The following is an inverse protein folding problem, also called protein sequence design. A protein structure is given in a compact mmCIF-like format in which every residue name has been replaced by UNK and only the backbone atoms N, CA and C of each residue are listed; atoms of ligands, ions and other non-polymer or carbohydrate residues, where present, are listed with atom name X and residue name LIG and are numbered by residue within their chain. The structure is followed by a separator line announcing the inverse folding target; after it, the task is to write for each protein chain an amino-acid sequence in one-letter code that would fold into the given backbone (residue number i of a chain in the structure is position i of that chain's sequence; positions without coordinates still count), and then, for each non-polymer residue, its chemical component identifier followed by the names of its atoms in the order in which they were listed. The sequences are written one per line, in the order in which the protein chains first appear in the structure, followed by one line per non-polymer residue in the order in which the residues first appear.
data_IF_723087541700
#
_entry.id   IF_723087541700
#
_cell.length_a   1.000
_cell.length_b   1.000
_cell.length_c   1.000
_cell.angle_alpha   90.00
_cell.angle_beta   90.00
_cell.angle_gamma   90.00
#
_symmetry.space_group_name_H-M   'P 1'
#
loop_
_entity.id
_entity.type
_entity.pdbx_description
1 polymer ?
#
# COMPACT_ATOMS: atom_id res chain seq x y z
N UNK A 1 -7.13 -21.55 9.33
CA UNK A 1 -6.88 -21.59 7.98
C UNK A 1 -7.74 -21.64 6.74
N UNK A 2 -7.39 -21.01 5.95
CA UNK A 2 -8.84 -21.16 4.74
C UNK A 2 -7.51 -21.62 3.34
N UNK A 3 -7.76 -22.81 2.82
CA UNK A 3 -7.52 -23.68 1.75
C UNK A 3 -8.22 -23.16 0.62
N UNK A 4 -7.45 -23.41 -0.78
CA UNK A 4 -7.91 -22.68 -1.80
C UNK A 4 -9.50 -23.18 -2.51
N UNK A 5 -9.39 -24.61 -1.60
CA UNK A 5 -11.16 -24.79 -1.37
C UNK A 5 -11.96 -24.27 -0.96
N UNK A 6 -11.72 -23.83 0.09
CA UNK A 6 -12.59 -22.29 0.61
C UNK A 6 -12.38 -21.25 0.14
N UNK A 7 -11.39 -20.93 -0.61
CA UNK A 7 -11.23 -19.52 -1.36
C UNK A 7 -12.43 -19.82 -2.56
N UNK A 8 -12.07 -21.17 -3.40
CA UNK A 8 -13.11 -21.35 -4.66
C UNK A 8 -14.48 -21.25 -3.97
N UNK A 9 -15.09 -21.78 -3.07
CA UNK A 9 -16.27 -22.01 -2.70
C UNK A 9 -16.31 -20.64 -2.17
N UNK A 10 -15.57 -19.38 -1.80
CA UNK A 10 -16.01 -18.24 -1.39
C UNK A 10 -16.81 -17.39 -2.31
N UNK A 11 -15.95 -17.60 -3.86
CA UNK A 11 -15.84 -16.83 -5.43
C UNK A 11 -16.49 -17.62 -5.99
N UNK A 12 -17.75 -18.60 -5.14
CA UNK A 12 -19.00 -19.29 -6.33
C UNK A 12 -18.33 -20.15 -7.61
N UNK A 13 -16.57 -20.31 -7.32
CA UNK A 13 -16.01 -20.31 -8.59
C UNK A 13 -15.72 -22.08 -8.14
N UNK A 14 -15.79 -22.92 -9.18
CA UNK A 14 -15.25 -24.26 -9.34
C UNK A 14 -13.70 -24.53 -8.83
N UNK A 15 -13.53 -25.69 -7.73
CA UNK A 15 -12.34 -25.34 -7.23
C UNK A 15 -11.14 -26.23 -8.10
N UNK A 16 -11.64 -26.57 -9.48
CA UNK A 16 -10.58 -26.97 -10.78
C UNK A 16 -10.53 -25.67 -11.61
N UNK A 17 -11.47 -25.15 -11.65
CA UNK A 17 -11.18 -23.85 -12.55
C UNK A 17 -10.29 -22.67 -11.84
N UNK A 18 -10.55 -22.68 -10.23
CA UNK A 18 -9.69 -21.42 -9.58
C UNK A 18 -8.17 -22.24 -9.75
N UNK A 19 -8.14 -23.22 -10.10
CA UNK A 19 -6.98 -23.91 -9.64
C UNK A 19 -5.84 -24.18 -11.01
N UNK A 20 -6.78 -24.37 -12.60
CA UNK A 20 -6.42 -24.49 -13.81
C UNK A 20 -5.52 -22.53 -13.95
N UNK A 21 -6.97 -21.75 -13.31
CA UNK A 21 -6.62 -20.35 -13.73
C UNK A 21 -5.16 -20.19 -13.28
N UNK A 22 -4.83 -20.14 -11.81
CA UNK A 22 -4.08 -20.20 -10.97
C UNK A 22 -2.60 -21.23 -11.67
N UNK A 23 -3.09 -22.29 -12.30
CA UNK A 23 -1.40 -23.05 -12.68
C UNK A 23 -1.05 -22.10 -14.02
N UNK A 24 -2.20 -21.52 -15.19
CA UNK A 24 -1.64 -21.11 -15.97
C UNK A 24 -1.36 -19.56 -16.20
N UNK A 25 -1.82 -18.75 -15.03
CA UNK A 25 -1.50 -17.72 -14.66
C UNK A 25 -0.24 -17.72 -14.08
N UNK A 26 0.35 -18.33 -13.45
CA UNK A 26 1.33 -18.83 -12.87
C UNK A 26 2.49 -19.74 -12.79
N UNK A 27 2.33 -20.79 -13.49
CA UNK A 27 3.09 -22.10 -13.20
C UNK A 27 3.21 -22.51 -12.40
N UNK A 28 2.38 -22.69 -11.26
CA UNK A 28 1.92 -23.57 -10.46
C UNK A 28 2.13 -25.09 -10.55
N UNK A 29 2.74 -25.55 -10.85
CA UNK A 29 2.74 -27.40 -10.78
C UNK A 29 2.43 -27.93 -9.52
N UNK A 30 2.05 -29.21 -10.31
CA UNK A 30 1.17 -30.33 -8.92
C UNK A 30 2.00 -30.19 -7.50
N UNK A 31 3.10 -30.14 -7.68
CA UNK A 31 4.22 -30.44 -6.51
C UNK A 31 4.07 -29.29 -5.31
N UNK A 32 3.80 -27.73 -5.90
CA UNK A 32 3.70 -26.79 -4.79
C UNK A 32 1.86 -26.73 -4.58
N UNK A 33 1.29 -27.24 -5.40
CA UNK A 33 -0.36 -27.76 -4.57
C UNK A 33 -0.41 -28.63 -3.79
N UNK A 34 0.39 -29.85 -3.68
CA UNK A 34 0.92 -30.68 -2.25
C UNK A 34 0.80 -30.09 -0.92
N UNK A 35 2.13 -29.30 -1.16
CA UNK A 35 2.37 -27.85 -0.15
C UNK A 35 1.44 -26.95 0.73
N UNK A 36 0.31 -26.43 -0.65
CA UNK A 36 -0.06 -25.95 -0.37
C UNK A 36 -1.41 -26.10 0.50
N UNK A 37 -1.88 -27.36 0.38
CA UNK A 37 -3.03 -28.60 1.08
C UNK A 37 -2.16 -28.70 2.47
N UNK A 38 -1.16 -28.52 3.01
CA UNK A 38 -0.22 -28.92 4.01
C UNK A 38 -0.17 -28.01 5.10
N UNK A 39 -0.54 -27.80 5.80
CA UNK A 39 -0.87 -26.55 7.44
C UNK A 39 0.45 -26.49 8.21
N UNK A 40 1.41 -26.94 8.08
CA UNK A 40 2.55 -27.10 8.63
C UNK A 40 3.83 -26.59 8.24
N UNK A 41 3.65 -26.59 6.66
CA UNK A 41 4.89 -25.76 5.97
C UNK A 41 5.04 -24.63 6.08
N UNK A 42 5.77 -24.47 6.35
CA UNK A 42 5.92 -22.92 6.46
C UNK A 42 6.81 -22.09 5.22
N UNK A 43 5.83 -21.98 3.85
CA UNK A 43 6.34 -22.03 2.72
C UNK A 43 7.05 -20.37 2.62
N UNK A 44 8.26 -20.22 2.83
CA UNK A 44 8.94 -19.26 2.44
C UNK A 44 9.59 -19.19 1.34
N UNK A 45 9.37 -19.86 0.11
CA UNK A 45 9.92 -19.65 -1.11
C UNK A 45 9.56 -20.09 -2.52
N UNK A 46 9.20 -19.17 -3.00
CA UNK A 46 8.70 -19.57 -4.60
C UNK A 46 6.94 -19.42 -4.89
N UNK A 47 6.40 -18.20 -3.77
CA UNK A 47 4.98 -17.91 -4.35
C UNK A 47 4.74 -17.03 -3.76
N UNK A 48 4.68 -16.18 -4.57
CA UNK A 48 4.17 -14.49 -4.40
C UNK A 48 2.57 -13.96 -4.12
N UNK A 49 1.82 -15.32 -5.23
CA UNK A 49 0.49 -15.01 -5.35
C UNK A 49 -0.21 -15.89 -3.87
N UNK A 50 0.06 -16.72 -3.49
CA UNK A 50 -0.08 -17.05 -2.14
C UNK A 50 0.53 -16.99 -1.15
N UNK A 51 1.34 -16.20 -0.82
CA UNK A 51 1.77 -15.23 0.22
C UNK A 51 0.93 -14.00 -0.20
N UNK A 52 0.51 -13.24 -1.17
CA UNK A 52 -0.48 -12.57 -1.88
C UNK A 52 -1.81 -13.00 -0.83
N UNK A 53 -2.39 -13.79 -1.39
CA UNK A 53 -3.65 -14.49 -1.24
C UNK A 53 -3.94 -14.42 0.66
N UNK A 54 -2.69 -15.31 1.27
CA UNK A 54 -2.65 -15.47 2.79
C UNK A 54 -2.85 -14.16 3.28
N UNK A 55 -1.79 -12.92 2.77
CA UNK A 55 -1.73 -11.53 3.68
C UNK A 55 -3.39 -11.16 3.39
N UNK A 56 -3.73 -11.29 2.34
CA UNK A 56 -4.81 -10.46 1.95
C UNK A 56 -6.28 -10.93 2.78
N UNK A 57 -6.28 -12.75 3.06
CA UNK A 57 -7.20 -12.47 3.67
C UNK A 57 -6.85 -12.92 5.54
N UNK A 58 -5.95 -12.39 5.67
CA UNK A 58 -5.27 -12.45 7.08
C UNK A 58 -5.64 -10.58 7.64
N UNK A 59 -5.57 -9.90 6.82
CA UNK A 59 -5.65 -8.24 6.75
C UNK A 59 -7.32 -8.35 6.22
N UNK A 60 -7.93 -9.12 5.47
CA UNK A 60 -9.78 -8.78 5.67
C UNK A 60 -10.03 -9.32 6.93
N UNK A 61 -9.80 -10.65 7.35
CA UNK A 61 -10.01 -11.44 8.92
C UNK A 61 -9.76 -9.99 9.96
N UNK A 62 -8.97 -9.25 9.99
CA UNK A 62 -8.63 -7.80 11.01
C UNK A 62 -8.98 -6.48 10.80
N UNK A 63 -9.71 -6.32 9.66
CA UNK A 63 -10.41 -5.05 9.14
C UNK A 63 -9.36 -4.09 8.93
N UNK A 64 -8.40 -4.56 7.94
CA UNK A 64 -6.87 -3.85 7.85
C UNK A 64 -6.58 -3.63 6.42
N UNK A 65 -6.99 -2.36 6.02
CA UNK A 65 -6.69 -1.67 4.76
C UNK A 65 -5.27 -2.06 4.49
N UNK A 66 -4.88 -2.60 3.11
CA UNK A 66 -3.56 -2.36 2.63
C UNK A 66 -3.35 -2.36 1.69
N UNK A 67 -3.00 -1.15 1.16
CA UNK A 67 -2.39 -0.30 0.06
C UNK A 67 -1.14 -1.00 -0.91
N UNK A 68 -1.74 -1.12 -2.41
CA UNK A 68 -0.88 -1.33 -3.40
C UNK A 68 -0.90 -1.42 -4.53
N UNK A 69 0.29 -1.46 -5.19
CA UNK A 69 -0.46 -1.48 -6.78
C UNK A 69 -0.70 -2.87 -7.52
N UNK A 70 -1.84 -3.21 -7.14
CA UNK A 70 -2.28 -4.60 -6.67
C UNK A 70 -1.88 -5.67 -7.73
N UNK A 71 -1.39 -6.68 -7.06
CA UNK A 71 -1.47 -8.08 -8.03
C UNK A 71 -2.92 -9.12 -7.88
N UNK A 72 -3.44 -8.23 -7.31
CA UNK A 72 -4.89 -9.05 -7.44
C UNK A 72 -6.09 -8.18 -7.94
N UNK A 73 -7.11 -8.96 -9.05
CA UNK A 73 -8.03 -8.05 -9.58
C UNK A 73 -8.97 -7.30 -9.17
N UNK A 74 -9.24 -7.57 -7.73
CA UNK A 74 -10.92 -7.48 -7.19
C UNK A 74 -10.19 -6.33 -5.26
N UNK A 75 -8.74 -6.07 -5.58
CA UNK A 75 -8.27 -5.63 -4.52
C UNK A 75 -8.75 -3.92 -3.98
N UNK A 76 -9.20 -3.56 -3.35
CA UNK A 76 -9.96 -2.53 -3.34
C UNK A 76 -9.17 -1.40 -2.60
N UNK A 77 -8.05 -1.32 -2.29
CA UNK A 77 -7.49 -0.11 -1.39
C UNK A 77 -5.96 -0.02 -2.72
N UNK A 78 -5.63 1.06 -3.37
CA UNK A 78 -5.10 1.18 -4.29
C UNK A 78 -3.68 2.39 -3.88
N UNK A 79 -2.49 2.45 -3.29
CA UNK A 79 -1.57 3.01 -3.83
C UNK A 79 -1.07 3.82 -5.17
N UNK A 80 -1.31 4.83 -5.39
CA UNK A 80 -0.61 5.18 -6.65
C UNK A 80 0.43 6.01 -6.55
N UNK A 81 1.88 6.06 -7.13
CA UNK A 81 2.62 6.99 -7.22
C UNK A 81 2.12 8.60 -8.26
N UNK A 82 2.30 9.66 -7.42
CA UNK A 82 2.21 10.77 -8.36
C UNK A 82 2.46 10.85 -9.77
N UNK A 83 3.37 10.45 -9.93
CA UNK A 83 3.87 10.41 -11.49
C UNK A 83 3.11 9.24 -12.48
N UNK A 84 2.29 7.94 -11.99
CA UNK A 84 1.59 7.15 -12.12
C UNK A 84 -0.03 7.65 -12.35
N UNK A 85 -0.55 8.62 -11.99
CA UNK A 85 -2.27 8.86 -11.92
C UNK A 85 -2.89 8.36 -13.29
N UNK A 86 -2.08 8.92 -14.76
CA UNK A 86 -2.55 8.30 -15.71
C UNK A 86 -2.83 6.91 -15.94
N UNK A 87 -2.13 5.92 -15.72
CA UNK A 87 -2.16 4.75 -15.37
C UNK A 87 -3.10 4.06 -14.38
N UNK A 88 -3.34 5.14 -13.16
CA UNK A 88 -4.53 4.57 -12.88
C UNK A 88 -6.13 4.54 -13.60
N UNK A 89 -6.26 5.33 -14.19
CA UNK A 89 -7.48 5.30 -15.03
C UNK A 89 -7.65 4.28 -16.14
N UNK A 90 -6.66 3.77 -16.60
CA UNK A 90 -6.79 2.29 -17.38
C UNK A 90 -6.78 1.20 -16.56
N UNK A 91 -6.30 1.03 -15.12
CA UNK A 91 -6.80 -0.02 -14.28
C UNK A 91 -7.70 0.23 -13.76
N UNK A 92 -8.31 1.47 -13.33
CA UNK A 92 -10.11 1.92 -12.81
C UNK A 92 -10.93 0.85 -14.14
N UNK A 93 -10.55 1.02 -15.34
CA UNK A 93 -11.39 1.04 -16.58
C UNK A 93 -11.23 -0.84 -16.19
N UNK A 94 -10.59 -0.98 -16.22
CA UNK A 94 -9.87 -2.71 -15.98
C UNK A 94 -11.09 -3.78 -14.79
N UNK A 95 -11.12 -2.74 -13.37
CA UNK A 95 -11.54 -3.09 -12.84
C UNK A 95 -13.31 -2.81 -12.78
N UNK A 96 -13.54 -1.92 -13.37
CA UNK A 96 -14.93 -1.72 -13.87
C UNK A 96 -15.39 -2.73 -14.67
N UNK A 97 -14.94 -3.17 -15.73
CA UNK A 97 -14.81 -4.32 -16.79
C UNK A 97 -15.06 -5.67 -15.93
N UNK A 98 -14.57 -5.98 -15.11
CA UNK A 98 -14.90 -6.88 -14.14
C UNK A 98 -15.78 -6.79 -13.19
N UNK A 99 -16.53 -5.71 -12.87
CA UNK A 99 -17.55 -5.74 -11.67
C UNK A 99 -16.87 -5.16 -10.96
N UNK A 100 -16.17 -5.11 -10.58
CA UNK A 100 -14.81 -3.94 -9.41
C UNK A 100 -15.13 -2.92 -9.67
N UNK A 101 -14.61 -1.90 -8.44
CA UNK A 101 -14.14 -0.59 -7.95
C UNK A 101 -13.21 -0.83 -6.76
N UNK A 102 -12.52 -0.20 -7.18
CA UNK A 102 -11.49 0.52 -5.62
C UNK A 102 -12.47 0.87 -3.93
N UNK A 103 -12.50 0.66 -3.04
CA UNK A 103 -12.84 1.58 -2.24
C UNK A 103 -12.08 2.69 -1.42
N UNK A 104 -10.65 2.77 -2.17
CA UNK A 104 -10.03 3.98 -1.59
C UNK A 104 -8.30 3.55 -2.13
N UNK A 105 -8.11 5.11 -2.42
CA UNK A 105 -6.76 5.11 -3.36
C UNK A 105 -5.87 6.30 -2.44
N UNK A 106 -4.52 5.81 -2.38
CA UNK A 106 -3.73 6.83 -1.92
C UNK A 106 -3.02 7.28 -3.19
N UNK A 107 -2.71 8.52 -2.57
CA UNK A 107 -1.74 9.42 -3.46
C UNK A 107 -0.16 9.46 -2.61
N UNK A 108 0.82 8.60 -3.25
CA UNK A 108 2.13 8.93 -2.81
C UNK A 108 2.81 9.72 -3.81
N UNK A 109 3.18 10.91 -2.48
CA UNK A 109 3.82 11.72 -3.31
C UNK A 109 5.04 11.38 -4.03
N UNK A 110 5.98 10.26 -3.62
CA UNK A 110 7.28 9.95 -3.84
C UNK A 110 8.51 10.97 -3.97
N UNK A 111 8.53 11.06 -2.77
CA UNK A 111 9.70 12.20 -2.35
C UNK A 111 11.11 12.30 -2.73
N UNK A 112 11.12 10.68 -2.84
CA UNK A 112 12.84 10.04 -3.43
C UNK A 112 12.93 10.45 -5.00
N UNK A 113 11.80 10.43 -5.71
CA UNK A 113 11.94 10.39 -6.91
C UNK A 113 11.92 12.06 -7.60
N UNK A 114 12.18 13.13 -6.36
CA UNK A 114 12.23 14.46 -7.06
C UNK A 114 13.41 15.15 -5.85
N UNK A 115 13.94 14.58 -5.42
CA UNK A 115 14.77 14.54 -4.29
C UNK A 115 16.50 14.67 -5.10
N UNK A 116 16.97 15.96 -4.76
CA UNK A 116 18.04 15.77 -5.52
C UNK A 116 19.56 15.67 -4.69
N UNK A 117 19.62 15.19 -3.84
CA UNK A 117 20.11 14.47 -2.58
C UNK A 117 21.31 15.58 -2.00
N UNK A 118 20.66 17.16 -2.17
CA UNK A 118 20.69 17.83 -1.18
C UNK A 118 20.27 19.73 -0.56
N UNK A 119 19.00 19.34 -1.40
CA UNK A 119 18.22 20.26 -0.45
C UNK A 119 16.64 19.69 -0.20
N UNK A 120 16.10 20.59 0.96
CA UNK A 120 14.63 20.35 1.58
C UNK A 120 13.92 20.85 0.46
N UNK A 121 14.17 21.88 -0.43
CA UNK A 121 13.48 22.44 -1.48
C UNK A 121 13.13 21.40 -2.34
N UNK A 122 12.07 21.40 -2.92
CA UNK A 122 11.04 20.42 -3.99
C UNK A 122 10.99 21.78 -5.43
N UNK A 123 11.70 21.41 -6.40
CA UNK A 123 11.55 22.03 -7.45
C UNK A 123 10.24 22.68 -7.99
N UNK A 124 9.81 23.58 -8.94
CA UNK A 124 8.46 23.73 -9.31
C UNK A 124 7.85 22.91 -9.97
N UNK A 125 8.56 21.99 -10.40
CA UNK A 125 8.14 20.73 -11.10
C UNK A 125 7.62 20.07 -10.87
N UNK A 126 7.99 19.77 -9.34
CA UNK A 126 7.71 18.72 -7.92
C UNK A 126 6.14 19.23 -8.01
N UNK A 127 5.70 20.35 -7.74
CA UNK A 127 4.72 21.23 -7.34
C UNK A 127 4.00 20.63 -8.33
N UNK A 128 4.01 21.00 -9.68
CA UNK A 128 3.32 20.89 -11.08
C UNK A 128 2.48 20.01 -11.12
N UNK A 129 3.41 18.96 -11.10
CA UNK A 129 3.12 17.77 -10.82
C UNK A 129 1.90 16.87 -9.85
N UNK A 130 2.87 17.46 -8.73
CA UNK A 130 1.75 17.07 -7.63
C UNK A 130 0.51 17.56 -7.62
N UNK A 131 0.22 18.76 -8.05
CA UNK A 131 -1.13 19.37 -8.11
C UNK A 131 -1.89 19.10 -9.60
N UNK A 132 -1.06 18.65 -11.25
CA UNK A 132 -1.87 18.06 -11.79
C UNK A 132 -2.58 16.52 -11.25
N UNK A 133 -1.75 15.92 -10.18
CA UNK A 133 -2.00 14.62 -10.06
C UNK A 133 -3.34 14.47 -8.98
N UNK A 134 -3.33 15.57 -7.92
CA UNK A 134 -4.18 15.68 -7.25
C UNK A 134 -5.49 15.94 -7.91
N UNK A 135 -5.54 17.12 -8.68
CA UNK A 135 -6.47 17.02 -9.57
C UNK A 135 -7.70 15.94 -10.39
N UNK A 136 -6.57 15.34 -10.98
CA UNK A 136 -6.68 14.01 -11.97
C UNK A 136 -6.83 13.02 -10.81
N UNK A 137 -6.86 13.08 -9.45
CA UNK A 137 -7.57 11.81 -8.80
C UNK A 137 -9.07 12.31 -8.13
N UNK A 138 -8.93 13.67 -7.88
CA UNK A 138 -10.20 13.68 -7.58
C UNK A 138 -11.17 13.58 -8.51
N UNK A 139 -10.97 13.91 -9.72
CA UNK A 139 -12.04 13.75 -11.03
C UNK A 139 -12.34 12.57 -11.00
N UNK A 140 -11.35 11.44 -10.76
CA UNK A 140 -11.19 9.89 -10.83
C UNK A 140 -12.03 9.44 -9.90
N UNK A 141 -11.77 9.73 -8.74
CA UNK A 141 -12.66 9.40 -7.57
C UNK A 141 -14.58 10.29 -7.72
N UNK A 142 -14.09 10.61 -8.44
CA UNK A 142 -15.74 11.48 -8.47
C UNK A 142 -16.52 10.45 -9.43
N UNK A 143 -15.85 10.07 -10.24
CA UNK A 143 -16.59 8.93 -11.82
C UNK A 143 -16.27 7.47 -10.86
N UNK A 144 -15.74 6.94 -10.25
CA UNK A 144 -15.63 5.77 -10.20
C UNK A 144 -15.84 5.54 -8.78
N UNK A 145 -16.05 6.40 -7.71
CA UNK A 145 -16.80 6.16 -6.64
C UNK A 145 -15.84 5.90 -5.74
N UNK A 146 -14.87 6.35 -5.43
CA UNK A 146 -13.96 6.01 -4.04
C UNK A 146 -13.77 6.80 -3.36
N UNK A 147 -13.17 6.82 -1.90
CA UNK A 147 -12.33 7.57 -0.90
C UNK A 147 -11.01 7.78 -1.56
N UNK A 148 -10.43 9.10 -1.51
CA UNK A 148 -9.40 9.32 -2.22
C UNK A 148 -8.44 9.95 -0.87
N UNK A 149 -6.89 9.95 -0.53
CA UNK A 149 -6.17 10.69 0.29
C UNK A 149 -5.02 10.87 -0.52
N UNK A 150 -4.33 12.20 -0.20
CA UNK A 150 -2.87 12.42 -0.62
C UNK A 150 -1.96 12.41 0.73
N UNK A 151 -0.45 11.64 0.55
CA UNK A 151 0.36 11.89 1.78
C UNK A 151 1.07 13.02 1.40
N UNK A 152 0.95 13.74 2.86
CA UNK A 152 1.79 14.78 2.88
C UNK A 152 3.20 14.55 2.48
N UNK A 153 3.81 15.52 1.74
CA UNK A 153 5.19 15.80 1.38
C UNK A 153 5.99 15.99 3.07
N UNK A 154 7.24 15.26 2.80
CA UNK A 154 8.09 15.07 3.87
C UNK A 154 9.45 15.45 3.42
N UNK A 155 10.02 15.11 4.54
CA UNK A 155 11.74 15.60 3.45
C UNK A 155 12.41 13.92 4.19
N UNK A 156 13.28 13.63 3.23
CA UNK A 156 13.99 12.62 3.24
C UNK A 156 15.10 12.07 4.84
N UNK A 157 15.06 11.08 5.30
CA UNK A 157 15.38 11.05 6.35
C UNK A 157 17.14 10.99 6.21
N UNK A 158 17.71 11.16 4.76
CA UNK A 158 19.15 11.40 4.56
C UNK A 158 19.14 12.83 4.64
N UNK A 159 18.57 13.88 4.80
CA UNK A 159 18.88 15.15 5.12
C UNK A 159 18.77 15.56 6.65
N UNK A 160 19.62 16.15 6.81
CA UNK A 160 19.72 16.46 8.10
C UNK A 160 18.63 17.90 8.76
N UNK A 161 18.24 17.50 9.72
CA UNK A 161 16.83 18.06 10.17
C UNK A 161 15.60 18.14 9.73
N UNK A 162 15.62 16.60 9.25
CA UNK A 162 14.27 16.48 8.10
C UNK A 162 13.14 16.56 8.93
N UNK A 163 13.48 16.28 10.31
CA UNK A 163 11.98 16.49 11.43
C UNK A 163 11.56 17.70 11.17
N UNK A 164 12.49 18.53 12.00
CA UNK A 164 11.89 20.22 11.58
C UNK A 164 11.63 21.02 10.21
N UNK A 165 12.14 20.14 9.04
CA UNK A 165 12.22 20.67 7.88
C UNK A 165 10.32 19.89 7.69
N UNK A 166 10.30 18.70 7.53
CA UNK A 166 8.80 18.31 7.51
C UNK A 166 7.83 19.16 8.11
N UNK A 167 8.19 18.94 9.48
CA UNK A 167 6.58 20.30 10.29
C UNK A 167 6.62 21.49 9.61
N UNK A 168 7.74 21.97 9.05
CA UNK A 168 7.72 23.69 8.48
C UNK A 168 6.53 23.65 7.19
N UNK A 169 7.06 22.49 6.36
CA UNK A 169 6.89 21.88 5.48
C UNK A 169 4.84 21.29 5.24
N UNK A 170 4.55 20.88 6.39
CA UNK A 170 3.24 20.48 6.63
C UNK A 170 2.44 21.48 6.59
N UNK A 171 3.22 22.24 7.99
CA UNK A 171 2.28 23.66 8.42
C UNK A 171 2.23 24.54 6.95
N UNK A 172 3.13 24.53 6.49
CA UNK A 172 2.85 25.23 5.21
C UNK A 172 1.52 24.62 4.09
N UNK A 173 1.85 23.84 3.87
CA UNK A 173 0.82 22.75 3.47
C UNK A 173 -0.70 22.71 4.18
N UNK A 174 -0.75 22.43 5.14
CA UNK A 174 -2.10 22.46 6.09
C UNK A 174 -2.64 23.59 6.13
N UNK A 175 -1.79 24.60 5.90
CA UNK A 175 -2.79 26.41 6.11
C UNK A 175 -3.06 26.41 4.75
N UNK A 176 -2.39 26.22 3.44
CA UNK A 176 -2.50 26.62 2.17
C UNK A 176 -3.51 25.80 1.61
N UNK A 177 -3.55 24.60 2.08
CA UNK A 177 -4.98 23.23 0.89
C UNK A 177 -5.51 22.59 2.41
N UNK A 178 -6.01 23.29 3.47
CA UNK A 178 -6.68 22.44 4.46
C UNK A 178 -7.51 21.72 4.17
N UNK A 179 -8.61 21.84 2.51
CA UNK A 179 -9.76 21.24 2.18
C UNK A 179 -9.16 19.92 1.78
N UNK A 180 -7.81 19.50 1.15
CA UNK A 180 -7.36 18.43 1.23
C UNK A 180 -7.35 16.95 2.03
N UNK A 181 -7.52 15.96 1.61
CA UNK A 181 -7.82 14.83 1.91
C UNK A 181 -6.49 14.35 2.36
N UNK A 182 -5.31 15.30 3.19
CA UNK A 182 -4.53 14.70 3.90
C UNK A 182 -4.13 13.79 4.89
N UNK A 183 -3.16 12.85 4.73
CA UNK A 183 -2.47 12.06 5.14
C UNK A 183 -1.00 12.51 6.15
N UNK A 184 -0.85 12.77 6.46
CA UNK A 184 0.16 13.61 7.69
C UNK A 184 1.50 12.39 7.84
N UNK A 185 2.48 12.86 8.01
CA UNK A 185 3.63 11.77 7.91
C UNK A 185 4.14 12.17 9.20
N UNK A 186 4.57 11.24 10.21
CA UNK A 186 5.05 11.37 10.96
C UNK A 186 6.38 10.65 10.73
N UNK A 187 7.66 11.59 10.76
CA UNK A 187 8.86 11.27 10.68
C UNK A 187 9.89 10.89 11.04
N UNK A 188 10.82 10.46 11.37
CA UNK A 188 12.49 10.20 11.90
C UNK A 188 13.41 10.37 11.71
N UNK A 189 14.41 10.77 12.68
CA UNK A 189 15.74 10.97 11.85
C UNK A 189 16.63 10.34 12.90
N UNK A 190 17.87 10.19 12.88
CA UNK A 190 18.91 9.65 13.88
C UNK A 190 18.77 9.99 15.01
N UNK A 191 18.21 10.94 15.45
CA UNK A 191 18.42 11.84 16.90
C UNK A 191 16.80 12.28 17.49
N UNK A 192 15.91 12.14 16.11
CA UNK A 192 14.48 12.24 16.82
C UNK A 192 13.63 11.03 16.65
N UNK A 193 13.06 10.54 17.24
CA UNK A 193 12.20 9.03 17.81
C UNK A 193 11.11 9.91 16.91
N UNK A 194 10.68 9.01 15.87
CA UNK A 194 8.62 9.26 15.53
C UNK A 194 7.72 9.69 16.55
N UNK A 195 7.65 9.64 17.92
CA UNK A 195 7.27 9.53 18.84
C UNK A 195 6.81 11.09 19.06
N UNK A 196 8.11 11.92 18.98
CA UNK A 196 7.90 13.31 19.01
C UNK A 196 7.28 14.11 17.69
N UNK A 197 8.03 13.83 16.59
CA UNK A 197 6.81 14.63 15.70
C UNK A 197 5.45 14.04 15.06
N UNK A 198 5.33 12.60 15.90
CA UNK A 198 3.98 12.37 16.33
C UNK A 198 2.99 13.28 17.44
N UNK A 199 4.27 13.68 18.38
CA UNK A 199 3.00 14.11 19.53
C UNK A 199 3.08 15.73 19.28
N UNK A 200 3.69 16.38 18.08
CA UNK A 200 3.35 17.24 17.94
C UNK A 200 1.99 17.24 16.73
N UNK A 201 1.96 16.27 16.01
CA UNK A 201 0.77 16.12 15.15
C UNK A 201 -0.69 16.11 15.88
N UNK A 202 -0.55 15.45 17.37
CA UNK A 202 -1.49 15.41 17.83
C UNK A 202 -1.77 16.37 18.86
N UNK A 203 -0.89 17.35 18.99
CA UNK A 203 -0.50 18.70 20.08
C UNK A 203 -1.10 19.66 19.07
N UNK A 204 -1.05 19.60 17.71
CA UNK A 204 -1.73 20.45 17.05
C UNK A 204 -3.12 20.52 16.28
N UNK A 205 -3.58 19.20 16.77
CA UNK A 205 -4.99 18.76 16.26
C UNK A 205 -5.28 18.59 14.89
N UNK A 206 -3.94 18.37 14.26
CA UNK A 206 -3.78 17.60 12.82
C UNK A 206 -4.11 16.49 12.55
N UNK A 207 -3.81 15.26 13.41
CA UNK A 207 -4.14 14.32 13.45
C UNK A 207 -5.44 13.76 13.46
N UNK A 208 -6.16 14.49 14.79
CA UNK A 208 -7.82 14.72 15.02
C UNK A 208 -8.44 15.00 13.82
N UNK A 209 -8.23 16.12 13.10
CA UNK A 209 -8.99 16.43 12.23
C UNK A 209 -8.79 15.57 10.52
N UNK A 210 -7.47 14.78 10.32
CA UNK A 210 -7.78 14.56 9.20
C UNK A 210 -8.16 12.70 9.29
N UNK A 211 -7.98 12.55 10.43
CA UNK A 211 -8.44 11.39 10.94
C UNK A 211 -7.52 9.80 11.13
N UNK A 212 -6.27 10.63 10.39
CA UNK A 212 -5.00 9.15 9.93
C UNK A 212 -3.83 9.80 10.05
N UNK A 213 -2.71 9.62 10.24
CA UNK A 213 -1.37 9.76 10.48
C UNK A 213 -0.53 8.53 9.88
N UNK A 214 0.49 9.22 9.12
CA UNK A 214 1.47 7.61 8.52
C UNK A 214 2.80 7.54 9.63
N UNK A 215 3.06 6.84 9.54
CA UNK A 215 4.97 6.41 10.06
C UNK A 215 5.61 7.09 8.69
N UNK A 216 6.40 7.82 8.79
CA UNK A 216 7.53 7.47 7.95
C UNK A 216 8.92 7.39 8.11
N UNK A 217 9.83 6.86 7.23
CA UNK A 217 11.09 6.61 7.82
C UNK A 217 11.47 5.11 8.47
N UNK A 218 10.13 4.36 8.70
CA UNK A 218 10.55 2.51 9.18
C UNK A 218 11.14 1.81 7.91
N UNK A 219 11.33 2.05 7.02
CA UNK A 219 11.88 1.84 6.20
C UNK A 219 13.55 1.36 6.56
N UNK A 220 13.74 1.75 7.36
CA UNK A 220 15.24 2.06 8.31
C UNK A 220 15.41 1.25 8.58
N UNK A 221 14.34 0.74 9.59
CA UNK A 221 14.26 -0.67 10.71
C UNK A 221 14.02 -1.35 10.06
N UNK A 222 13.05 -1.80 8.91
CA UNK A 222 12.38 -2.83 8.33
C UNK A 222 12.85 -4.11 8.19
N UNK A 223 14.29 -4.45 8.49
CA UNK A 223 15.47 -5.04 7.83
C UNK A 223 15.23 -5.62 9.11
N UNK A 224 16.88 -5.81 8.99
CA UNK A 224 17.82 -6.54 10.38
C UNK A 224 17.18 -6.01 12.25
N UNK A 225 16.38 -5.04 11.94
CA UNK A 225 15.88 -4.50 13.17
C UNK A 225 14.12 -4.51 13.31
N UNK A 226 13.52 -5.78 13.13
CA UNK A 226 12.31 -5.84 12.94
C UNK A 226 11.37 -5.64 14.37
N UNK A 227 12.38 -5.85 15.45
CA UNK A 227 11.91 -5.44 16.85
C UNK A 227 11.59 -4.29 17.32
N UNK A 228 12.38 -3.22 16.81
CA UNK A 228 12.58 -1.49 16.81
C UNK A 228 11.39 -0.85 16.02
N UNK A 229 11.16 -1.53 14.77
CA UNK A 229 10.01 -1.29 13.95
C UNK A 229 8.79 -1.28 14.49
N UNK A 230 8.64 -3.01 15.24
CA UNK A 230 7.54 -3.43 15.66
C UNK A 230 7.34 -2.12 17.45
N UNK A 231 8.04 -1.91 17.82
CA UNK A 231 8.03 -1.20 18.98
C UNK A 231 7.68 0.62 18.53
N UNK A 232 8.16 0.74 17.23
CA UNK A 232 7.97 2.04 17.16
C UNK A 232 6.45 2.45 16.71
N UNK A 233 6.22 1.20 15.93
CA UNK A 233 4.56 0.87 15.97
C UNK A 233 3.65 1.14 16.95
N UNK A 234 3.88 0.35 17.91
CA UNK A 234 2.75 0.25 19.51
C UNK A 234 2.91 1.24 20.01
N UNK A 235 4.39 1.88 20.31
CA UNK A 235 4.78 3.46 20.96
C UNK A 235 3.67 4.29 20.04
N UNK A 236 3.69 4.36 18.72
CA UNK A 236 2.81 5.44 17.89
C UNK A 236 1.89 5.21 18.39
N UNK A 237 0.68 3.81 18.05
CA UNK A 237 -0.19 3.39 18.96
C UNK A 237 -0.85 4.02 20.52
N UNK A 238 -0.29 3.45 21.11
CA UNK A 238 -0.14 3.81 22.34
C UNK A 238 -0.16 5.38 22.73
N UNK A 239 0.58 6.39 21.78
CA UNK A 239 0.54 7.69 22.12
C UNK A 239 -0.87 8.42 21.72
N UNK A 240 -1.36 7.35 20.76
CA UNK A 240 -2.62 8.13 20.32
C UNK A 240 -3.98 7.72 21.13
N UNK A 241 -3.38 6.44 21.88
CA UNK A 241 -4.90 5.94 22.75
C UNK A 241 -4.59 6.99 23.93
N UNK A 242 -3.56 7.27 24.20
CA UNK A 242 -3.41 8.00 25.61
C UNK A 242 -3.84 9.83 25.25
N UNK A 243 -4.05 10.04 24.15
CA UNK A 243 -4.55 11.14 23.67
C UNK A 243 -6.08 10.78 23.27
N UNK A 244 -6.87 10.11 23.37
CA UNK A 244 -7.96 9.75 23.09
C UNK A 244 -8.75 9.27 21.43
N UNK A 245 -7.41 9.34 20.86
CA UNK A 245 -7.37 9.13 19.69
C UNK A 245 -7.24 7.52 18.75
N UNK A 246 -7.51 6.78 19.68
CA UNK A 246 -7.91 5.18 19.39
C UNK A 246 -8.49 5.10 18.10
N UNK A 247 -9.06 5.75 17.28
CA UNK A 247 -9.75 5.51 16.18
C UNK A 247 -9.39 5.72 14.60
N UNK A 248 -7.89 6.47 15.09
CA UNK A 248 -7.67 7.49 14.04
C UNK A 248 -6.51 6.31 13.14
N UNK A 249 -6.41 6.20 11.96
CA UNK A 249 -5.86 5.64 11.51
C UNK A 249 -4.63 5.42 11.02
N UNK A 250 -3.55 4.58 11.92
CA UNK A 250 -2.68 4.54 11.74
C UNK A 250 -1.65 4.03 10.32
N UNK A 251 -1.19 4.58 9.40
CA UNK A 251 -0.77 4.45 7.92
C UNK A 251 0.78 4.07 7.89
N UNK A 252 1.30 2.35 8.08
CA UNK A 252 2.94 2.27 7.99
C UNK A 252 3.01 1.95 6.82
N UNK A 253 4.36 3.21 6.28
CA UNK A 253 4.90 3.14 5.16
C UNK A 253 5.75 1.42 5.07
N UNK A 254 5.35 0.98 3.85
CA UNK A 254 6.98 -0.32 4.03
C UNK A 254 6.80 -1.50 4.60
N UNK A 255 5.56 -1.85 5.00
CA UNK A 255 5.66 -2.96 6.12
C UNK A 255 5.71 -3.93 5.40
N UNK A 256 7.12 -5.17 5.90
CA UNK A 256 7.39 -6.38 5.43
C UNK A 256 5.75 -6.97 5.37
N UNK A 257 5.62 -7.60 4.47
CA UNK A 257 4.30 -8.64 4.03
C UNK A 257 4.29 -9.53 5.32
N UNK A 258 5.23 -10.38 5.94
CA UNK A 258 5.37 -11.69 6.27
C UNK A 258 5.35 -10.85 8.27
N UNK A 259 5.13 -9.61 8.21
CA UNK A 259 5.38 -8.67 9.71
C UNK A 259 3.78 -8.77 9.68
N UNK A 260 3.09 -8.42 8.61
CA UNK A 260 1.94 -8.29 8.27
C UNK A 260 0.92 -9.63 8.76
N UNK A 261 1.30 -10.56 8.09
CA UNK A 261 1.02 -11.54 7.97
C UNK A 261 0.81 -12.32 9.30
N UNK A 262 1.79 -12.22 10.25
CA UNK A 262 2.59 -13.11 11.20
C UNK A 262 1.96 -12.38 12.64
N UNK A 263 2.12 -10.96 12.68
CA UNK A 263 2.06 -10.45 13.96
C UNK A 263 0.27 -9.86 14.28
N UNK A 264 0.03 -9.92 15.23
CA UNK A 264 -1.14 -9.16 15.96
C UNK A 264 -0.79 -7.67 15.92
N UNK A 265 -0.54 -6.87 14.45
CA UNK A 265 -0.12 -5.08 14.25
C UNK A 265 -1.89 -4.44 14.78
N UNK A 266 -1.49 -3.22 15.43
CA UNK A 266 -2.83 -2.50 16.21
C UNK A 266 -3.75 -2.49 14.28
N UNK A 267 -4.86 -1.77 14.51
CA UNK A 267 -5.60 -1.76 13.45
C UNK A 267 -5.15 -0.24 12.77
N UNK A 268 -5.11 -0.01 11.59
CA UNK A 268 -4.74 1.00 10.67
C UNK A 268 -4.63 0.20 8.91
N UNK A 269 -4.17 0.90 8.46
CA UNK A 269 -3.28 0.57 7.28
C UNK A 269 -1.92 0.41 6.77
N UNK A 270 -1.48 -0.01 5.69
CA UNK A 270 -0.05 -0.59 5.55
C UNK A 270 -0.36 -0.60 4.00
N UNK A 271 1.72 0.11 3.49
CA UNK A 271 1.88 -0.40 2.44
C UNK A 271 2.69 -1.22 2.32
N UNK A 272 2.99 -1.58 1.21
CA UNK A 272 4.25 -2.43 0.51
C UNK A 272 4.67 -2.27 -0.92
N UNK A 273 5.72 -2.34 -1.41
CA UNK A 273 6.25 -2.48 -2.75
C UNK A 273 6.87 -3.37 -2.97
N UNK A 274 7.44 -4.62 -1.91
CA UNK A 274 8.05 -5.69 -1.71
C UNK A 274 7.34 -6.76 -2.90
N UNK A 275 6.28 -7.04 -2.97
CA UNK A 275 6.28 -8.64 -4.13
C UNK A 275 6.43 -7.74 -5.36
N UNK A 276 6.45 -6.60 -5.76
CA UNK A 276 7.03 -6.11 -6.94
C UNK A 276 8.31 -6.09 -7.64
N UNK A 277 9.25 -6.55 -6.45
CA UNK A 277 10.85 -6.64 -6.45
C UNK A 277 11.39 -8.19 -6.96
N UNK A 278 11.86 -8.39 -7.85
CA UNK A 278 12.45 -9.84 -7.74
C UNK A 278 13.16 -9.91 -6.59
N UNK A 279 13.04 -10.88 -5.95
CA UNK A 279 13.89 -11.21 -4.84
C UNK A 279 15.14 -11.98 -5.58
N UNK A 280 14.80 -12.78 -6.49
CA UNK A 280 15.72 -13.04 -6.95
C UNK A 280 16.48 -12.64 -9.11
N UNK A 281 17.94 -12.79 -8.67
CA UNK A 281 18.12 -11.94 -10.65
C UNK A 281 17.53 -12.36 -11.67
N UNK A 282 16.79 -13.13 -12.20
CA UNK A 282 16.68 -14.22 -13.52
C UNK A 282 14.66 -13.86 -13.03
N UNK A 283 14.35 -13.61 -12.23
CA UNK A 283 12.80 -13.34 -11.96
C UNK A 283 12.21 -11.84 -12.45
N UNK A 284 11.24 -11.47 -13.76
CA UNK A 284 11.23 -10.18 -14.10
C UNK A 284 10.19 -9.54 -13.09
N UNK A 285 10.69 -8.20 -12.85
CA UNK A 285 10.64 -7.21 -12.00
C UNK A 285 9.51 -6.04 -12.75
N UNK A 286 8.46 -5.57 -12.07
CA UNK A 286 7.74 -4.18 -12.99
C UNK A 286 9.40 -3.20 -12.53
N UNK A 287 9.87 -2.60 -12.72
CA UNK A 287 11.11 -1.34 -12.63
C UNK A 287 10.49 -0.02 -12.07
N UNK A 288 9.28 0.24 -12.80
CA UNK A 288 8.46 1.62 -11.61
C UNK A 288 6.85 1.58 -11.53
N UNK A 289 6.16 2.15 -10.99
CA UNK A 289 4.98 2.24 -10.69
C UNK A 289 3.87 1.82 -12.16
N UNK A 290 4.53 2.73 -13.37
CA UNK A 290 3.83 2.73 -14.62
C UNK A 290 3.68 0.99 -15.11
N UNK A 291 5.05 0.51 -14.78
CA UNK A 291 5.09 -1.43 -15.59
C UNK A 291 4.10 -1.62 -14.53
N UNK A 292 4.30 -1.56 -13.22
CA UNK A 292 3.33 -2.62 -12.34
C UNK A 292 2.04 -2.32 -12.85
N UNK A 293 1.46 -1.07 -12.99
CA UNK A 293 0.50 -1.09 -13.50
C UNK A 293 -0.01 -1.52 -14.95
N UNK A 294 0.54 -1.50 -16.06
CA UNK A 294 0.42 -2.09 -17.32
C UNK A 294 0.26 -3.63 -17.20
N UNK A 295 1.52 -4.11 -16.05
CA UNK A 295 1.53 -5.71 -16.34
C UNK A 295 0.22 -6.35 -14.82
N UNK A 296 -0.01 -5.07 -14.26
CA UNK A 296 -1.23 -5.87 -13.38
C UNK A 296 -2.60 -5.85 -14.41
N UNK A 297 -2.31 -4.62 -15.47
CA UNK A 297 -3.81 -4.58 -16.61
C UNK A 297 -4.18 -5.96 -17.37
N UNK A 298 -2.95 -6.08 -17.86
CA UNK A 298 -2.57 -7.22 -18.72
C UNK A 298 -2.82 -8.35 -17.79
N UNK A 299 -2.51 -9.08 -16.73
CA UNK A 299 -2.91 -9.89 -16.17
C UNK A 299 -4.06 -10.03 -15.87
N UNK A 300 -5.06 -8.70 -15.63
CA UNK A 300 -6.68 -8.74 -15.48
C UNK A 300 -7.15 -8.85 -16.83
N UNK A 301 -6.69 -8.28 -17.63
CA UNK A 301 -7.19 -8.50 -19.17
C UNK A 301 -7.36 -10.24 -19.44
N UNK A 302 -6.35 -10.48 -19.32
CA UNK A 302 -5.94 -12.24 -19.43
C UNK A 302 -7.10 -13.29 -19.04
N UNK A 303 -7.20 -12.77 -17.38
CA UNK A 303 -7.99 -13.61 -16.47
C UNK A 303 -9.21 -13.13 -16.95
N UNK A 304 -9.91 -11.85 -17.26
CA UNK A 304 -10.93 -11.80 -18.10
C UNK A 304 -11.50 -12.55 -19.16
N UNK A 305 -10.52 -13.04 -20.27
CA UNK A 305 -10.65 -13.59 -21.38
C UNK A 305 -10.48 -15.18 -21.10
N UNK A 306 -9.75 -15.51 -19.86
CA UNK A 306 -9.80 -16.95 -19.09
C UNK A 306 -11.16 -17.37 -18.82
N UNK A 307 -11.45 -16.43 -18.14
CA UNK A 307 -13.14 -16.91 -17.21
C UNK A 307 -14.23 -16.19 -18.60
N UNK A 308 -14.12 -15.53 -19.30
CA UNK A 308 -15.28 -15.51 -20.17
C UNK A 308 -15.07 -17.16 -21.08
N UNK A 309 -14.11 -17.80 -22.06
CA UNK A 309 -13.59 -18.57 -22.67
C UNK A 309 -14.67 -19.86 -21.38
N UNK A 310 -14.31 -19.66 -20.77
CA UNK A 310 -14.86 -20.96 -19.56
C UNK A 310 -16.51 -20.61 -18.92
N UNK A 311 -16.77 -19.54 -18.85
CA UNK A 311 -18.24 -19.36 -18.27
C UNK A 311 -18.99 -19.66 -19.63
N UNK A 312 -18.83 -19.62 -21.01
CA UNK A 312 -19.94 -19.72 -21.85
C UNK A 312 -20.36 -21.28 -21.91
N UNK A 313 -20.92 -22.21 -21.11
CA UNK A 313 -21.43 -23.26 -21.09
C UNK A 313 -22.54 -23.18 -20.34
#
# INVERSE_FOLDING_TARGET
MTSLRAIAASLGVPYVTAYRSLWRLLGIGPRHMRRMDNPDVGIIHGGAVETVIKAALALARRNLAYYTLSPVPLWPWLLVPVKSVDALEKLLESMRRLGARPSSVILDVGIMDWFNGRTAEYSDKFWDTLWEAVDRLRELAREYGFEWRIVLPDVPATVPDNVPLTMRLQERLLSEHPELPWIPVAQASRETPHTEHLAWLVETGVVEKYGCVALGSLKLLAGRKKALWRDAVYRSRGLLEEHGLANVRLHLFGAPLDIVAAEKLPPGSWDSKTWTFPRVPYLWSAKDGSMRIVYFTTFLERLVELLVEHGGG
#
